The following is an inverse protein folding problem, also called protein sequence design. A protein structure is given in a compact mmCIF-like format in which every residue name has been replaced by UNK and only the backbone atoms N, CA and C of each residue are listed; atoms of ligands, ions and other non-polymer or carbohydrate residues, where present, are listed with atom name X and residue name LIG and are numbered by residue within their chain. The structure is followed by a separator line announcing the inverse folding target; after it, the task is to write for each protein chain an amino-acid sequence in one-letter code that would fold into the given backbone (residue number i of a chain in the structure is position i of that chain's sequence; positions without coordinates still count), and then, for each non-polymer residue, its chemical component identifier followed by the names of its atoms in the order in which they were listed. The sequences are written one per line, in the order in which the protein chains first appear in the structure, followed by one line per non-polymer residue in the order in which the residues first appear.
data_IF_400329754011
#
_entry.id   IF_400329754011
#
_cell.length_a   1.000
_cell.length_b   1.000
_cell.length_c   1.000
_cell.angle_alpha   90.00
_cell.angle_beta   90.00
_cell.angle_gamma   90.00
#
_symmetry.space_group_name_H-M   'P 1'
#
loop_
_entity.id
_entity.type
_entity.pdbx_description
1 polymer ?
#
# COMPACT_ATOMS: atom_id res chain seq x y z
N UNK A 1 13.95 31.64 -30.67
CA UNK A 1 14.60 30.14 -30.96
C UNK A 1 13.62 28.93 -30.31
N UNK A 2 12.69 28.35 -31.51
CA UNK A 2 11.84 27.47 -31.52
C UNK A 2 12.97 26.29 -30.57
N UNK A 3 12.18 25.71 -29.54
CA UNK A 3 12.59 24.86 -29.22
C UNK A 3 11.67 23.59 -29.71
N UNK A 4 13.22 22.94 -30.61
CA UNK A 4 12.31 21.32 -31.18
C UNK A 4 11.94 20.12 -29.72
N UNK A 5 10.23 20.13 -30.48
CA UNK A 5 9.78 19.63 -29.45
C UNK A 5 10.36 18.27 -28.92
N UNK A 6 10.99 17.89 -28.00
CA UNK A 6 11.77 16.68 -27.19
C UNK A 6 10.22 15.39 -28.24
N UNK A 7 11.23 14.83 -28.96
CA UNK A 7 10.12 13.61 -29.39
C UNK A 7 10.91 12.30 -28.25
N UNK A 8 9.62 11.57 -27.23
CA UNK A 8 10.61 10.91 -26.52
C UNK A 8 9.67 9.04 -26.83
N UNK A 9 10.73 8.54 -26.73
CA UNK A 9 9.55 6.98 -27.46
C UNK A 9 8.95 6.19 -26.04
N UNK A 10 7.66 6.21 -26.47
CA UNK A 10 6.47 5.09 -25.66
C UNK A 10 6.88 4.05 -25.03
N UNK A 11 6.67 4.78 -23.81
CA UNK A 11 7.85 4.11 -22.41
C UNK A 11 8.60 4.56 -22.02
N UNK A 12 8.86 5.69 -22.31
CA UNK A 12 9.47 6.46 -21.88
C UNK A 12 9.59 7.46 -20.33
N UNK A 13 9.46 7.40 -18.87
CA UNK A 13 9.45 7.30 -18.21
C UNK A 13 9.88 9.22 -17.75
N UNK A 14 8.62 9.96 -17.90
CA UNK A 14 8.82 11.75 -17.39
C UNK A 14 8.54 11.98 -16.40
N UNK A 15 9.13 13.05 -16.05
CA UNK A 15 8.42 13.74 -14.99
C UNK A 15 7.48 15.01 -14.90
N UNK A 16 6.61 15.18 -14.68
CA UNK A 16 6.22 16.15 -14.76
C UNK A 16 6.29 17.47 -13.70
N UNK A 17 7.11 18.42 -13.86
CA UNK A 17 7.24 19.48 -12.98
C UNK A 17 5.78 20.92 -12.77
N UNK A 18 5.07 20.27 -13.55
CA UNK A 18 3.78 21.04 -13.15
C UNK A 18 2.92 20.78 -12.35
N UNK A 19 2.71 19.29 -12.31
CA UNK A 19 1.78 18.42 -11.88
C UNK A 19 2.64 17.98 -10.47
N UNK A 20 4.09 17.86 -10.43
CA UNK A 20 4.90 17.17 -9.73
C UNK A 20 4.60 15.62 -9.06
N UNK A 21 4.30 15.13 -10.84
CA UNK A 21 4.02 13.64 -11.16
C UNK A 21 5.16 13.03 -11.52
N UNK A 22 5.06 11.46 -11.70
CA UNK A 22 5.55 10.94 -12.58
C UNK A 22 4.58 9.94 -13.43
N UNK A 23 5.31 10.14 -14.80
CA UNK A 23 4.43 9.06 -16.04
C UNK A 23 4.88 8.76 -17.23
N UNK A 24 4.28 7.39 -17.57
CA UNK A 24 4.81 7.07 -18.95
C UNK A 24 4.49 7.26 -19.90
N UNK A 25 5.18 8.23 -20.63
CA UNK A 25 5.26 8.59 -22.24
C UNK A 25 4.28 7.57 -22.97
N UNK A 26 2.79 8.15 -23.34
CA UNK A 26 2.13 7.28 -24.53
C UNK A 26 1.55 7.76 -26.04
N UNK A 27 2.24 9.18 -26.14
CA UNK A 27 2.21 9.52 -27.13
C UNK A 27 1.90 11.08 -27.17
N UNK A 28 1.50 12.07 -28.36
CA UNK A 28 1.15 12.73 -28.12
C UNK A 28 -0.71 13.37 -28.85
N UNK A 29 -1.45 14.32 -27.96
CA UNK A 29 -3.08 14.44 -28.39
C UNK A 29 -2.65 15.69 -28.34
N UNK A 30 -2.36 16.19 -29.81
CA UNK A 30 -1.90 18.08 -30.77
C UNK A 30 -0.54 18.19 -29.70
N UNK A 31 -1.09 19.17 -29.70
CA UNK A 31 0.13 20.19 -28.94
C UNK A 31 0.76 19.57 -27.50
N UNK A 32 0.11 18.87 -26.81
CA UNK A 32 0.26 18.19 -25.55
C UNK A 32 0.66 16.60 -25.54
N UNK A 33 1.46 16.57 -24.39
CA UNK A 33 2.23 15.28 -23.90
C UNK A 33 0.95 14.34 -23.48
N UNK A 34 0.53 12.94 -23.42
CA UNK A 34 -0.04 11.45 -22.99
C UNK A 34 0.81 11.10 -21.62
N UNK A 35 0.50 11.36 -20.91
CA UNK A 35 1.21 10.56 -19.60
C UNK A 35 0.19 9.56 -19.32
N UNK A 36 1.10 8.42 -18.57
CA UNK A 36 0.28 7.18 -17.82
C UNK A 36 0.96 7.09 -16.57
N UNK A 37 0.26 7.05 -15.39
CA UNK A 37 0.81 6.75 -14.19
C UNK A 37 1.09 5.31 -14.26
N UNK A 38 2.59 4.99 -13.73
CA UNK A 38 3.59 3.92 -13.45
C UNK A 38 2.32 2.77 -12.61
N UNK A 39 1.75 3.03 -11.54
CA UNK A 39 0.64 1.89 -11.20
C UNK A 39 -0.68 1.79 -11.98
N UNK A 40 -0.89 2.78 -13.31
CA UNK A 40 -2.35 2.28 -13.68
C UNK A 40 -2.81 3.62 -13.57
N UNK A 41 -4.11 4.01 -13.58
CA UNK A 41 -5.14 4.95 -13.02
C UNK A 41 -5.35 6.03 -14.73
N UNK A 42 -5.71 7.29 -14.14
CA UNK A 42 -6.22 7.98 -15.20
C UNK A 42 -5.17 8.85 -15.47
N UNK A 43 -4.67 8.80 -17.18
CA UNK A 43 -4.03 9.14 -17.84
C UNK A 43 -4.16 11.12 -17.95
N UNK A 44 -3.00 11.62 -17.96
CA UNK A 44 -3.43 13.34 -17.77
C UNK A 44 -2.56 13.53 -19.27
N UNK A 45 -3.08 14.88 -19.63
CA UNK A 45 -1.78 15.69 -20.79
C UNK A 45 -1.27 16.57 -19.59
N UNK A 46 -0.17 16.89 -20.50
CA UNK A 46 1.16 17.75 -20.06
C UNK A 46 1.76 18.72 -20.63
N UNK A 47 2.08 19.82 -20.58
CA UNK A 47 3.02 20.60 -21.58
C UNK A 47 4.43 20.10 -21.99
N UNK A 48 4.95 19.59 -23.24
CA UNK A 48 6.08 19.68 -23.61
C UNK A 48 7.11 20.56 -22.95
N UNK A 49 6.94 21.54 -22.35
CA UNK A 49 8.62 22.22 -21.78
C UNK A 49 8.15 22.34 -20.53
N UNK A 50 7.52 21.68 -19.68
CA UNK A 50 7.44 21.45 -18.04
C UNK A 50 7.64 19.93 -18.31
N UNK A 51 8.15 19.21 -18.97
CA UNK A 51 8.28 17.70 -18.86
C UNK A 51 9.42 16.90 -19.16
N UNK A 52 10.27 16.90 -18.41
CA UNK A 52 12.01 16.47 -18.60
C UNK A 52 12.14 14.30 -17.99
N UNK A 53 13.00 13.77 -18.53
CA UNK A 53 13.22 12.85 -17.71
C UNK A 53 13.41 12.80 -16.04
N UNK A 54 12.56 11.56 -16.08
CA UNK A 54 12.11 11.07 -14.40
C UNK A 54 13.69 10.65 -14.16
N UNK A 55 14.56 11.24 -12.80
CA UNK A 55 15.58 10.84 -12.02
C UNK A 55 15.33 9.24 -11.68
N UNK A 56 16.01 8.50 -11.25
CA UNK A 56 15.98 7.16 -11.14
C UNK A 56 15.67 7.24 -9.57
N UNK A 57 15.18 8.15 -8.69
CA UNK A 57 14.61 8.13 -7.21
C UNK A 57 13.38 8.59 -7.47
N UNK A 58 13.16 9.39 -8.58
CA UNK A 58 11.77 9.64 -9.04
C UNK A 58 11.02 8.16 -9.60
N UNK A 59 11.48 7.95 -10.50
CA UNK A 59 10.87 6.89 -10.94
C UNK A 59 10.49 5.40 -9.68
N UNK A 60 11.82 5.20 -9.18
CA UNK A 60 11.54 4.07 -7.85
C UNK A 60 10.70 4.73 -7.09
N UNK A 61 10.74 5.86 -6.52
CA UNK A 61 9.36 6.69 -5.68
C UNK A 61 8.31 6.22 -6.36
N UNK A 62 7.79 6.29 -7.40
CA UNK A 62 6.32 6.13 -8.16
C UNK A 62 6.22 5.17 -8.55
N UNK A 63 6.98 3.83 -8.62
CA UNK A 63 7.17 2.38 -9.04
C UNK A 63 6.34 1.59 -7.04
N UNK A 64 7.29 2.55 -6.22
CA UNK A 64 7.27 2.04 -5.00
C UNK A 64 5.96 2.37 -4.64
N UNK A 65 4.95 3.65 -4.41
CA UNK A 65 3.81 3.80 -4.35
C UNK A 65 2.87 3.51 -5.07
N UNK A 66 2.98 3.24 -6.23
CA UNK A 66 2.07 2.38 -7.13
C UNK A 66 1.97 0.81 -6.66
N UNK A 67 2.97 0.07 -6.01
CA UNK A 67 2.80 -0.77 -5.70
C UNK A 67 2.35 -0.85 -4.46
N UNK A 68 2.59 -0.01 -3.66
CA UNK A 68 2.39 -0.09 -2.25
C UNK A 68 0.67 0.23 -2.33
N UNK A 69 0.26 1.29 -3.15
CA UNK A 69 -1.17 1.57 -3.29
C UNK A 69 -2.03 0.80 -3.59
N UNK A 70 -1.28 -0.55 -4.45
CA UNK A 70 -2.21 -1.86 -4.88
C UNK A 70 -2.47 -2.81 -4.14
N UNK A 71 -1.44 -2.70 -3.28
CA UNK A 71 -1.02 -4.02 -2.08
C UNK A 71 -2.63 -3.20 -0.61
N UNK A 72 -2.01 -1.92 -1.18
CA UNK A 72 -3.37 -1.49 -0.05
C UNK A 72 -5.05 -1.34 -0.41
N UNK A 73 -5.24 -1.24 -1.70
CA UNK A 73 -6.38 -1.04 -2.21
C UNK A 73 -7.39 -2.52 -2.09
N UNK A 74 -6.65 -3.55 -2.24
CA UNK A 74 -7.04 -4.35 -1.61
C UNK A 74 -6.28 -5.58 -0.38
N UNK A 75 -6.27 -5.26 1.01
CA UNK A 75 -5.75 -5.98 1.60
C UNK A 75 -6.01 -7.66 1.73
N UNK A 76 -5.19 -8.34 1.41
CA UNK A 76 -5.40 -10.04 1.54
C UNK A 76 -5.87 -9.99 3.03
N UNK A 77 -7.57 -10.58 2.67
CA UNK A 77 -8.09 -11.05 4.62
C UNK A 77 -6.67 -11.89 5.05
N UNK A 78 -7.26 -11.48 6.77
CA UNK A 78 -5.91 -11.92 7.15
C UNK A 78 -5.68 -13.75 7.55
N UNK A 79 -5.10 -14.35 7.36
CA UNK A 79 -5.30 -15.61 7.35
C UNK A 79 -5.86 -15.83 8.41
N UNK A 80 -6.84 -17.08 9.12
CA UNK A 80 -7.49 -17.73 10.24
C UNK A 80 -6.72 -17.17 11.70
N UNK A 81 -5.42 -17.70 11.08
CA UNK A 81 -4.00 -17.66 12.50
C UNK A 81 -3.94 -16.22 12.77
N UNK A 82 -3.78 -15.47 11.79
CA UNK A 82 -3.92 -14.26 11.68
C UNK A 82 -4.57 -13.53 12.58
N UNK A 83 -5.74 -14.31 12.56
CA UNK A 83 -7.34 -13.27 13.35
C UNK A 83 -6.88 -13.67 14.60
N UNK A 84 -7.03 -12.54 15.27
CA UNK A 84 -7.17 -12.81 16.74
C UNK A 84 -7.77 -13.69 17.68
N UNK A 85 -7.88 -15.26 18.60
CA UNK A 85 -9.48 -15.16 18.88
C UNK A 85 -10.00 -13.99 19.50
N UNK A 86 -11.30 -14.26 19.85
CA UNK A 86 -12.31 -13.53 20.45
C UNK A 86 -12.40 -14.10 21.85
N UNK A 87 -12.79 -13.16 22.75
CA UNK A 87 -13.12 -13.91 24.14
C UNK A 87 -14.76 -14.39 24.01
N UNK A 88 -14.98 -15.53 24.51
CA UNK A 88 -16.59 -15.96 24.55
C UNK A 88 -17.51 -15.19 25.63
N UNK A 89 -18.17 -14.09 25.31
CA UNK A 89 -19.11 -13.35 26.08
C UNK A 89 -19.44 -14.16 27.72
N UNK A 90 -18.81 -13.91 28.66
CA UNK A 90 -19.67 -13.90 30.19
C UNK A 90 -18.44 -14.84 30.76
N UNK A 91 -17.26 -15.23 29.89
CA UNK A 91 -16.11 -15.98 30.32
C UNK A 91 -15.00 -15.17 30.71
N UNK A 92 -15.04 -14.81 32.19
CA UNK A 92 -13.65 -13.84 32.55
C UNK A 92 -12.44 -14.18 32.26
N UNK A 93 -12.03 -15.58 32.35
CA UNK A 93 -10.59 -16.18 32.05
C UNK A 93 -10.35 -15.58 30.18
N UNK A 94 -10.98 -15.52 29.19
CA UNK A 94 -11.59 -15.02 27.77
C UNK A 94 -11.06 -13.86 28.17
N UNK A 95 -12.09 -13.09 28.79
CA UNK A 95 -11.92 -11.59 28.51
C UNK A 95 -10.16 -11.08 29.17
N UNK A 96 -9.81 -11.75 30.32
CA UNK A 96 -8.90 -11.08 31.03
C UNK A 96 -7.36 -11.26 30.02
N UNK A 97 -7.53 -12.55 28.98
CA UNK A 97 -6.35 -13.04 27.67
C UNK A 97 -6.50 -12.09 26.82
N UNK A 98 -8.06 -11.63 26.70
CA UNK A 98 -7.86 -10.01 25.02
C UNK A 98 -7.23 -9.31 25.78
N UNK A 99 -7.80 -8.31 27.03
CA UNK A 99 -7.01 -7.46 27.97
C UNK A 99 -5.22 -7.60 27.94
N UNK A 100 -5.03 -9.09 28.14
CA UNK A 100 -3.85 -8.77 28.45
C UNK A 100 -2.96 -8.93 26.57
N UNK A 101 -3.82 -9.37 25.61
CA UNK A 101 -2.90 -9.12 24.07
C UNK A 101 -3.38 -8.04 23.71
N UNK A 102 -4.55 -6.45 24.24
CA UNK A 102 -4.55 -5.58 23.84
C UNK A 102 -3.25 -4.92 25.00
N UNK A 103 -2.98 -5.13 26.26
CA UNK A 103 -1.97 -4.12 26.90
C UNK A 103 -0.66 -4.70 26.25
N UNK A 104 -0.39 -5.68 25.78
CA UNK A 104 0.63 -6.24 24.87
C UNK A 104 0.72 -5.77 23.81
N UNK A 105 0.08 -5.52 22.92
CA UNK A 105 -0.04 -3.99 21.88
C UNK A 105 0.44 -3.26 22.12
N UNK A 106 -0.50 -2.69 22.77
CA UNK A 106 0.10 -0.64 23.40
C UNK A 106 1.21 -0.86 23.71
N UNK A 107 2.03 -2.02 24.39
CA UNK A 107 3.42 -1.97 24.35
C UNK A 107 4.66 -2.10 23.30
N UNK A 108 3.96 -2.63 22.28
CA UNK A 108 4.45 -3.08 20.53
C UNK A 108 5.54 -4.64 21.28
N UNK A 109 4.80 -5.30 22.18
CA UNK A 109 5.76 -6.84 22.71
C UNK A 109 4.93 -7.86 21.63
N UNK A 110 5.06 -8.09 20.71
CA UNK A 110 4.46 -9.14 19.75
C UNK A 110 5.12 -10.35 20.59
N UNK A 111 5.68 -10.89 21.13
CA UNK A 111 6.00 -12.34 21.84
C UNK A 111 4.61 -12.63 22.57
N UNK A 112 4.51 -11.14 23.97
CA UNK A 112 3.02 -11.26 24.53
C UNK A 112 1.65 -11.53 23.69
N UNK A 113 1.45 -10.81 22.67
CA UNK A 113 0.96 -10.58 22.11
C UNK A 113 0.49 -12.05 21.49
N UNK A 114 1.95 -12.80 21.42
CA UNK A 114 1.51 -14.49 20.36
C UNK A 114 0.84 -14.67 21.36
N UNK A 115 1.46 -15.32 22.97
CA UNK A 115 1.42 -16.31 23.92
C UNK A 115 -0.07 -16.04 24.34
N UNK A 116 -0.85 -14.56 24.59
CA UNK A 116 -1.77 -14.33 24.75
C UNK A 116 -2.93 -15.40 23.53
N UNK A 117 -2.97 -14.67 22.65
CA UNK A 117 -3.59 -15.55 21.69
C UNK A 117 -3.83 -16.94 21.72
N UNK A 118 -2.57 -17.83 21.59
CA UNK A 118 -2.37 -19.45 22.07
C UNK A 118 -3.05 -19.70 23.26
N UNK A 119 -2.81 -18.86 24.37
CA UNK A 119 -3.77 -19.22 25.44
C UNK A 119 -5.18 -19.28 25.57
N UNK A 120 -5.07 -18.26 25.39
CA UNK A 120 -7.02 -18.51 24.71
C UNK A 120 -7.94 -18.81 23.77
N UNK A 121 -6.62 -19.56 22.46
CA UNK A 121 -7.28 -20.74 21.39
C UNK A 121 -7.45 -22.06 22.66
N UNK A 122 -6.06 -22.29 23.40
CA UNK A 122 -6.14 -23.32 24.32
C UNK A 122 -7.44 -23.50 25.37
N UNK A 123 -7.57 -22.10 25.61
CA UNK A 123 -8.42 -21.93 27.02
C UNK A 123 -10.12 -22.64 26.24
N UNK A 124 -10.52 -21.46 24.88
CA UNK A 124 -11.58 -21.60 24.21
C UNK A 124 -11.62 -23.52 23.88
N UNK A 125 -10.67 -24.18 23.22
CA UNK A 125 -10.65 -25.58 23.09
C UNK A 125 -10.78 -26.50 24.30
N UNK A 126 -10.79 -25.81 25.32
CA UNK A 126 -10.79 -27.13 26.62
C UNK A 126 -12.40 -26.55 27.53
N UNK A 127 -12.71 -25.70 27.39
CA UNK A 127 -13.75 -24.97 28.30
C UNK A 127 -14.99 -24.94 27.56
N UNK A 128 -14.84 -24.51 25.85
CA UNK A 128 -15.93 -24.08 25.21
C UNK A 128 -16.29 -24.75 24.00
N UNK A 129 -15.30 -25.58 23.45
CA UNK A 129 -15.64 -26.48 22.44
C UNK A 129 -15.72 -28.14 23.32
N UNK A 130 -16.52 -28.47 23.29
CA UNK A 130 -16.87 -29.45 23.52
C UNK A 130 -17.33 -30.15 22.71
#
# INVERSE_FOLDING_TARGET
MRTEPATYEPGTVLYDTAAAKVGEYRGRSGARVLLRPLGGGREWEAEPPVLRPATDRERLGASLRAANDRTLATPPAPAELERPPLPVPGCEACAWLAERRETARAAFDHSAVTDANVLLRQHQRKEHEG
#
